data_IF_287486261919
#
_entry.id   IF_287486261919
#
_cell.length_a   1.000
_cell.length_b   1.000
_cell.length_c   1.000
_cell.angle_alpha   90.00
_cell.angle_beta   90.00
_cell.angle_gamma   90.00
#
_symmetry.space_group_name_H-M   'P 1'
#
loop_
_entity.id
_entity.type
_entity.pdbx_description
1 polymer ?
#
# COMPACT_ATOMS: atom_id res chain seq x y z
N UNK A 1 -5.19 16.73 42.43
CA UNK A 1 -5.75 17.71 41.38
C UNK A 1 -7.04 18.77 42.17
N UNK A 2 -6.90 18.00 43.71
CA UNK A 2 -7.75 19.31 45.13
C UNK A 2 -7.20 20.71 45.27
N UNK A 3 -5.86 20.42 45.24
CA UNK A 3 -4.80 22.07 45.52
C UNK A 3 -4.92 22.49 44.47
N UNK A 4 -5.06 21.68 43.66
CA UNK A 4 -4.41 22.93 41.70
C UNK A 4 -6.38 23.34 41.46
N UNK A 5 -7.35 22.54 41.93
CA UNK A 5 -8.89 23.23 41.17
C UNK A 5 -9.00 24.29 42.84
N UNK A 6 -8.52 24.11 43.97
CA UNK A 6 -8.53 25.28 44.89
C UNK A 6 -7.66 26.38 44.80
N UNK A 7 -6.55 26.63 44.10
CA UNK A 7 -5.86 27.64 43.39
C UNK A 7 -5.94 28.13 42.33
N UNK A 8 -6.84 27.14 41.18
CA UNK A 8 -7.03 27.96 39.62
C UNK A 8 -8.51 27.74 39.53
N UNK A 9 -9.93 26.95 40.16
CA UNK A 9 -11.40 26.71 40.14
C UNK A 9 -11.26 25.92 38.88
N UNK A 10 -10.28 25.11 38.24
CA UNK A 10 -10.79 24.62 37.67
C UNK A 10 -9.44 22.81 37.68
N UNK A 11 -10.28 22.17 37.29
CA UNK A 11 -9.33 20.48 37.56
C UNK A 11 -8.44 20.12 36.54
N UNK A 12 -6.77 19.77 37.03
CA UNK A 12 -5.65 19.88 36.94
C UNK A 12 -5.15 19.32 35.13
N UNK A 13 -6.25 18.30 34.75
CA UNK A 13 -6.83 18.05 33.33
C UNK A 13 -6.98 19.40 32.84
N UNK A 14 -8.14 20.05 32.93
CA UNK A 14 -8.83 21.29 32.02
C UNK A 14 -7.55 22.14 31.88
N UNK A 15 -6.40 22.22 33.33
CA UNK A 15 -5.38 23.09 32.98
C UNK A 15 -4.49 22.95 32.31
N UNK A 16 -4.01 21.78 31.83
CA UNK A 16 -2.94 20.93 31.40
C UNK A 16 -3.77 21.10 29.88
N UNK A 17 -5.03 20.67 29.61
CA UNK A 17 -5.20 21.43 27.90
C UNK A 17 -5.36 22.80 27.88
N UNK A 18 -5.63 23.77 28.93
CA UNK A 18 -5.76 24.69 28.57
C UNK A 18 -3.86 25.66 27.99
N UNK A 19 -3.03 24.83 28.42
CA UNK A 19 -1.62 25.42 28.09
C UNK A 19 -1.66 24.77 27.04
N UNK A 20 -1.75 23.62 26.28
CA UNK A 20 -1.50 23.07 25.38
C UNK A 20 -2.41 23.43 24.20
N UNK A 21 -3.83 24.07 24.42
CA UNK A 21 -4.54 24.49 23.39
C UNK A 21 -3.92 25.01 22.20
N UNK A 22 -3.02 26.09 22.42
CA UNK A 22 -2.51 27.00 21.18
C UNK A 22 -1.59 25.90 20.38
N UNK A 23 -0.75 24.83 20.91
CA UNK A 23 -0.14 24.04 19.61
C UNK A 23 -1.40 22.84 19.44
N UNK A 24 -1.98 22.32 20.25
CA UNK A 24 -3.33 21.88 19.35
C UNK A 24 -3.68 22.40 18.43
N UNK A 25 -4.05 24.02 18.52
CA UNK A 25 -4.46 25.07 17.51
C UNK A 25 -3.78 24.57 16.27
N UNK A 26 -2.51 25.18 16.60
CA UNK A 26 -1.55 25.04 15.59
C UNK A 26 -1.64 23.48 14.47
N UNK A 27 -1.55 22.13 15.22
CA UNK A 27 -1.19 21.25 14.58
C UNK A 27 -2.79 21.48 13.83
N UNK A 28 -3.80 21.52 13.86
CA UNK A 28 -5.18 21.52 13.66
C UNK A 28 -5.30 22.35 12.08
N UNK A 29 -3.68 23.41 11.84
CA UNK A 29 -3.84 24.24 10.76
C UNK A 29 -2.92 23.79 9.42
N UNK A 30 -3.30 23.93 8.65
CA UNK A 30 -2.83 23.67 7.21
C UNK A 30 -1.55 23.11 7.30
N UNK A 31 -0.74 23.92 7.74
CA UNK A 31 0.69 23.70 8.08
C UNK A 31 1.41 22.62 8.79
N UNK A 32 0.29 22.58 10.27
CA UNK A 32 0.27 21.54 11.25
C UNK A 32 -0.21 20.14 10.95
N UNK A 33 -1.14 19.74 9.94
CA UNK A 33 -1.29 18.81 9.33
C UNK A 33 -0.58 18.32 8.17
N UNK A 34 -0.10 19.19 7.62
CA UNK A 34 1.12 18.84 6.77
C UNK A 34 2.58 18.26 6.61
N UNK A 35 2.66 18.75 7.82
CA UNK A 35 3.87 18.35 8.96
C UNK A 35 3.81 16.99 9.84
N UNK A 36 2.55 16.79 10.39
CA UNK A 36 2.41 15.81 11.00
C UNK A 36 1.76 14.47 9.91
N UNK A 37 1.19 14.45 8.79
CA UNK A 37 0.99 13.35 8.55
C UNK A 37 1.93 13.44 6.80
N UNK A 38 2.76 14.58 6.35
CA UNK A 38 3.78 14.25 5.84
C UNK A 38 5.06 13.43 6.59
N UNK A 39 5.03 13.88 8.06
CA UNK A 39 6.09 13.13 8.06
C UNK A 39 5.70 11.20 8.59
N UNK A 40 4.62 11.48 8.68
CA UNK A 40 3.86 10.16 8.95
C UNK A 40 4.53 9.40 7.52
N UNK A 41 3.75 9.87 6.55
CA UNK A 41 3.78 9.02 5.43
C UNK A 41 5.45 9.06 4.70
N UNK A 42 6.39 9.67 5.26
CA UNK A 42 7.50 9.87 5.06
C UNK A 42 8.62 8.21 6.04
N UNK A 43 8.03 8.88 7.49
CA UNK A 43 8.47 7.31 7.93
C UNK A 43 8.12 5.70 7.39
N UNK A 44 6.69 5.79 7.23
CA UNK A 44 6.41 4.64 6.26
C UNK A 44 6.82 4.26 5.11
N UNK A 45 7.22 5.32 4.12
CA UNK A 45 8.26 5.34 2.94
C UNK A 45 9.57 4.91 2.81
N UNK A 46 10.38 5.19 4.44
CA UNK A 46 11.22 4.55 4.86
C UNK A 46 11.82 3.08 5.17
N UNK A 47 10.22 2.64 5.06
CA UNK A 47 10.28 1.15 5.79
C UNK A 47 9.86 1.25 7.47
N UNK A 48 9.54 2.50 8.18
CA UNK A 48 9.01 3.01 9.72
C UNK A 48 7.51 2.61 10.08
N UNK A 49 7.13 2.24 10.66
CA UNK A 49 5.91 2.35 10.81
C UNK A 49 5.42 3.79 11.46
N UNK A 50 5.44 4.84 10.00
CA UNK A 50 4.83 6.20 10.65
C UNK A 50 3.98 6.55 12.11
N UNK A 51 2.77 5.89 11.88
CA UNK A 51 1.50 5.99 13.21
C UNK A 51 1.74 5.72 14.73
N UNK A 52 3.25 4.90 14.50
CA UNK A 52 3.40 4.72 16.14
C UNK A 52 4.77 5.82 16.57
N UNK A 53 5.63 6.24 15.34
CA UNK A 53 6.29 7.31 15.66
C UNK A 53 5.39 8.38 16.01
N UNK A 54 4.70 8.91 15.29
CA UNK A 54 3.91 10.38 15.69
C UNK A 54 2.87 10.31 16.05
N UNK A 55 1.94 9.40 15.93
CA UNK A 55 0.53 9.62 16.90
C UNK A 55 0.72 9.76 18.36
N UNK A 56 2.07 9.30 19.26
CA UNK A 56 1.87 9.35 20.64
C UNK A 56 2.33 10.66 20.57
N UNK A 57 2.68 11.55 19.81
CA UNK A 57 2.62 12.90 20.16
C UNK A 57 1.72 13.85 20.12
N UNK A 58 0.26 13.43 19.02
CA UNK A 58 -0.74 13.78 18.51
C UNK A 58 -2.08 13.36 19.39
N UNK A 59 -1.42 12.26 19.93
CA UNK A 59 -3.15 11.36 20.16
C UNK A 59 -3.95 12.15 21.36
N UNK A 60 -3.56 12.96 22.13
CA UNK A 60 -4.16 13.76 23.04
C UNK A 60 -5.08 14.81 21.91
N UNK A 61 -4.54 15.52 21.20
CA UNK A 61 -5.26 16.21 20.50
C UNK A 61 -6.18 15.40 19.30
N UNK A 62 -5.82 14.33 18.75
CA UNK A 62 -6.81 13.35 18.31
C UNK A 62 -8.09 13.43 19.12
N UNK A 63 -7.70 12.97 20.26
CA UNK A 63 -9.03 12.44 21.05
C UNK A 63 -9.72 13.85 21.52
N UNK A 64 -8.76 14.88 22.10
CA UNK A 64 -9.74 16.00 22.22
C UNK A 64 -10.86 17.14 21.00
N UNK A 65 -9.95 16.80 19.89
CA UNK A 65 -10.71 17.24 18.18
C UNK A 65 -12.11 16.64 18.47
N UNK A 66 -11.87 15.19 18.45
CA UNK A 66 -12.93 14.53 18.58
C UNK A 66 -14.27 14.80 19.35
N UNK A 67 -14.02 14.76 20.41
CA UNK A 67 -14.71 15.20 21.10
C UNK A 67 -14.96 16.30 21.23
N UNK A 68 -14.50 17.17 20.88
CA UNK A 68 -15.24 18.87 20.30
C UNK A 68 -16.06 18.72 19.54
N UNK A 69 -15.94 18.36 18.21
CA UNK A 69 -16.65 17.95 17.18
C UNK A 69 -17.90 17.33 17.54
N UNK A 70 -17.64 15.94 18.53
CA UNK A 70 -19.13 15.71 18.42
C UNK A 70 -19.85 16.76 19.58
N UNK A 71 -19.62 17.49 21.08
CA UNK A 71 -20.19 18.67 21.49
C UNK A 71 -20.70 19.70 20.71
N UNK A 72 -20.08 19.95 19.46
CA UNK A 72 -20.02 20.72 19.04
C UNK A 72 -21.59 20.70 18.17
N UNK A 73 -21.69 19.86 17.20
CA UNK A 73 -22.52 19.14 16.90
C UNK A 73 -24.58 18.60 17.81
N UNK A 74 -23.80 18.20 19.00
CA UNK A 74 -25.18 18.02 19.76
C UNK A 74 -25.29 19.17 20.41
N UNK A 75 -24.84 20.62 20.26
CA UNK A 75 -25.64 21.66 20.37
C UNK A 75 -26.15 22.56 19.05
N UNK A 76 -25.94 21.91 17.97
CA UNK A 76 -26.31 22.84 16.39
C UNK A 76 -25.80 23.14 16.42
N UNK A 77 -24.09 23.21 16.73
CA UNK A 77 -22.55 24.22 15.97
C UNK A 77 -21.95 23.16 15.04
N UNK A 78 -21.30 23.66 14.23
CA UNK A 78 -20.13 23.28 13.00
C UNK A 78 -19.24 22.53 13.82
N UNK A 79 -18.54 21.13 13.24
CA UNK A 79 -17.81 20.58 13.83
C UNK A 79 -16.53 21.09 13.21
N UNK A 80 -15.81 21.60 13.37
CA UNK A 80 -14.69 22.54 12.66
C UNK A 80 -13.48 21.68 12.87
N UNK A 81 -12.63 20.76 13.96
CA UNK A 81 -11.70 20.27 14.01
C UNK A 81 -11.26 18.99 13.07
N UNK A 82 -10.24 19.34 12.26
CA UNK A 82 -9.77 18.12 11.40
C UNK A 82 -8.94 17.51 11.91
N UNK A 83 -7.94 17.55 12.98
CA UNK A 83 -7.13 16.34 13.17
C UNK A 83 -7.78 15.68 14.06
N UNK A 84 -7.92 14.51 13.79
CA UNK A 84 -9.00 14.17 14.04
C UNK A 84 -8.77 12.23 14.10
N UNK A 85 -8.99 11.26 14.50
CA UNK A 85 -8.07 9.83 14.25
C UNK A 85 -9.74 9.55 13.06
N UNK A 86 -10.38 9.65 12.99
CA UNK A 86 -11.08 9.66 11.75
C UNK A 86 -10.49 10.49 10.44
N UNK A 87 -10.12 11.53 10.50
CA UNK A 87 -9.34 11.96 9.31
C UNK A 87 -8.11 11.51 9.22
N UNK A 88 -7.74 10.85 10.10
CA UNK A 88 -6.07 10.19 10.30
C UNK A 88 -6.06 8.85 9.11
N UNK A 89 -7.30 8.20 9.54
CA UNK A 89 -7.91 6.76 8.99
C UNK A 89 -8.59 6.54 7.71
N UNK A 90 -9.40 7.71 7.29
CA UNK A 90 -9.88 7.65 6.34
C UNK A 90 -9.85 8.15 5.16
N UNK A 91 -9.21 9.70 5.54
CA UNK A 91 -8.85 10.93 4.49
C UNK A 91 -7.04 10.43 4.37
N UNK A 92 -6.64 10.81 5.68
CA UNK A 92 -5.44 10.69 5.33
C UNK A 92 -4.53 9.36 4.58
N UNK A 93 -5.26 8.08 5.77
CA UNK A 93 -4.82 7.00 5.58
C UNK A 93 -6.02 6.33 4.39
N UNK A 94 -6.31 7.14 3.27
CA UNK A 94 -7.59 6.42 2.32
C UNK A 94 -7.76 5.06 1.58
N UNK A 95 -7.70 3.87 2.46
CA UNK A 95 -7.06 2.46 1.45
C UNK A 95 -5.50 2.21 2.11
N UNK A 96 -4.97 2.93 3.33
CA UNK A 96 -4.01 2.66 4.38
C UNK A 96 -2.69 3.80 3.65
N UNK A 97 -1.85 3.94 4.73
CA UNK A 97 -0.64 5.01 4.73
C UNK A 97 -0.40 5.31 3.09
N UNK A 98 0.03 6.60 2.58
CA UNK A 98 0.26 7.24 1.57
C UNK A 98 -1.25 7.16 0.77
N UNK A 99 -2.46 7.17 1.40
CA UNK A 99 -3.99 7.37 0.76
C UNK A 99 -3.32 6.36 -1.07
N UNK A 100 -3.92 5.23 -0.82
CA UNK A 100 -3.21 4.10 -1.59
C UNK A 100 -4.43 3.27 -2.26
N UNK A 101 -5.41 3.43 -1.77
CA UNK A 101 -7.13 3.02 -2.45
C UNK A 101 -7.08 3.28 -4.33
N UNK A 102 -6.56 4.12 -4.57
CA UNK A 102 -6.97 4.69 -5.67
C UNK A 102 -5.97 4.00 -6.38
N UNK A 103 -4.27 4.06 -6.05
CA UNK A 103 -3.31 3.69 -6.87
C UNK A 103 -3.51 2.23 -7.33
N UNK A 104 -3.87 1.69 -5.68
CA UNK A 104 -3.87 -0.22 -5.73
C UNK A 104 -5.12 -0.51 -6.80
N UNK A 105 -6.47 0.05 -7.07
CA UNK A 105 -7.21 -0.01 -7.39
C UNK A 105 -6.89 0.25 -9.41
N UNK A 106 -6.16 1.21 -9.55
CA UNK A 106 -5.11 1.29 -10.87
C UNK A 106 -4.37 0.06 -11.68
N UNK A 107 -3.77 -0.72 -10.26
CA UNK A 107 -2.84 -1.57 -11.01
C UNK A 107 -3.92 -2.82 -10.91
N UNK A 108 -4.90 -2.76 -10.19
CA UNK A 108 -6.08 -3.46 -10.62
C UNK A 108 -6.52 -3.74 -12.11
N UNK A 109 -7.06 -2.87 -12.54
CA UNK A 109 -7.87 -2.52 -13.51
C UNK A 109 -6.83 -1.90 -14.63
N UNK A 110 -6.13 -1.10 -14.71
CA UNK A 110 -5.74 -0.01 -15.63
C UNK A 110 -4.58 -0.71 -15.73
N UNK A 111 -3.54 -1.10 -15.03
CA UNK A 111 -2.51 -1.83 -15.36
C UNK A 111 -2.19 -2.94 -16.65
N UNK A 112 -0.86 -2.92 -17.45
CA UNK A 112 -0.32 -3.39 -18.71
C UNK A 112 0.14 -4.66 -18.06
N UNK A 113 0.53 -4.18 -17.23
CA UNK A 113 1.86 -5.83 -16.58
C UNK A 113 0.94 -7.03 -16.19
N UNK A 114 1.14 -7.47 -16.06
CA UNK A 114 0.40 -9.00 -15.72
C UNK A 114 0.70 -9.14 -14.16
N UNK A 115 1.99 -9.28 -13.60
CA UNK A 115 2.90 -8.68 -12.03
C UNK A 115 1.66 -7.95 -11.53
N UNK A 116 1.57 -6.22 -11.95
CA UNK A 116 1.17 -5.83 -11.71
C UNK A 116 -0.17 -5.74 -10.72
N UNK A 117 -0.96 -6.23 -11.65
CA UNK A 117 -2.69 -6.28 -12.34
C UNK A 117 -3.02 -7.90 -11.18
N UNK A 118 -2.12 -8.60 -10.94
CA UNK A 118 -2.18 -9.67 -10.21
C UNK A 118 -1.85 -9.43 -8.82
N UNK A 119 -1.12 -8.96 -8.16
CA UNK A 119 -0.71 -7.69 -7.05
C UNK A 119 -1.92 -6.94 -6.91
N UNK A 120 -2.82 -5.52 -7.99
CA UNK A 120 -3.88 -4.57 -7.53
C UNK A 120 -4.96 -5.72 -7.21
N UNK A 121 -5.50 -6.76 -8.05
CA UNK A 121 -5.98 -7.38 -7.67
C UNK A 121 -6.76 -8.12 -6.19
N UNK A 122 -5.56 -8.91 -5.98
CA UNK A 122 -5.08 -9.59 -4.62
C UNK A 122 -5.18 -8.46 -3.90
N UNK A 123 -4.72 -7.41 -3.63
CA UNK A 123 -4.87 -6.46 -2.35
C UNK A 123 -6.03 -5.12 -2.61
N UNK A 124 -6.92 -5.69 -3.38
CA UNK A 124 -7.47 -4.34 -3.66
C UNK A 124 -8.91 -4.74 -2.49
N UNK A 125 -9.23 -5.85 -1.89
CA UNK A 125 -10.25 -6.07 -0.86
C UNK A 125 -9.41 -5.16 0.77
N UNK A 126 -8.29 -6.52 0.87
CA UNK A 126 -7.29 -5.55 2.26
C UNK A 126 -7.49 -3.98 2.59
N UNK A 127 -7.16 -3.36 0.70
CA UNK A 127 -6.47 -1.76 0.47
C UNK A 127 -8.19 -1.20 0.94
N UNK A 128 -8.93 -1.76 0.47
CA UNK A 128 -10.37 -1.25 0.80
C UNK A 128 -10.89 -1.32 2.34
N UNK A 129 -10.20 -1.99 2.84
CA UNK A 129 -10.45 -1.87 4.63
C UNK A 129 -8.92 -0.87 5.81
N UNK A 130 -8.62 -0.48 4.67
CA UNK A 130 -7.37 0.35 5.29
C UNK A 130 -5.74 -0.59 5.59
N UNK A 131 -6.08 -1.90 4.72
CA UNK A 131 -4.76 -2.84 4.66
C UNK A 131 -4.06 -2.70 3.94
N UNK A 132 -3.23 -2.01 3.53
CA UNK A 132 -2.31 -2.25 2.43
C UNK A 132 -0.84 -2.61 2.58
N UNK A 133 -0.27 -3.35 3.39
CA UNK A 133 0.50 -4.05 3.51
C UNK A 133 0.93 -5.14 2.41
N UNK A 134 0.04 -5.49 2.07
CA UNK A 134 0.25 -6.66 1.31
C UNK A 134 0.55 -6.02 -0.15
N UNK A 135 -0.13 -4.65 -0.80
CA UNK A 135 0.04 -3.92 -1.41
C UNK A 135 1.30 -2.74 -1.91
N UNK A 136 1.88 -2.74 -0.65
CA UNK A 136 2.94 -1.72 -0.27
C UNK A 136 4.20 -2.79 -0.48
N UNK A 137 4.31 -4.31 -0.57
CA UNK A 137 5.58 -5.15 -0.45
C UNK A 137 5.28 -6.05 -1.45
N UNK A 138 4.21 -6.15 -1.61
CA UNK A 138 3.87 -7.08 -3.07
C UNK A 138 4.31 -6.38 -4.14
N UNK A 139 3.52 -4.98 -4.67
CA UNK A 139 4.26 -3.85 -5.56
C UNK A 139 5.68 -2.86 -5.26
N UNK A 140 6.79 -3.37 -4.23
CA UNK A 140 7.43 -2.68 -3.91
C UNK A 140 7.14 -1.17 -4.35
N UNK A 141 6.37 -0.57 -3.32
CA UNK A 141 6.01 0.77 -3.57
C UNK A 141 7.29 1.65 -2.05
N UNK A 142 6.73 0.76 -0.98
CA UNK A 142 7.98 1.57 0.26
C UNK A 142 9.72 1.60 -0.58
N UNK A 143 10.22 2.80 -0.20
CA UNK A 143 11.36 2.74 -0.84
C UNK A 143 11.68 3.44 -2.54
N UNK A 144 10.61 2.68 -3.05
CA UNK A 144 10.87 3.09 -4.44
C UNK A 144 10.53 4.69 -5.11
N UNK A 145 11.55 5.06 -5.82
CA UNK A 145 12.36 6.20 -5.77
C UNK A 145 10.70 7.13 -6.82
N UNK A 146 9.97 6.23 -7.57
CA UNK A 146 9.26 6.48 -8.80
C UNK A 146 7.82 7.12 -7.46
N UNK A 147 7.89 6.16 -6.36
CA UNK A 147 6.21 6.69 -6.01
C UNK A 147 7.12 7.41 -4.52
N UNK A 148 7.89 8.06 -4.56
CA UNK A 148 8.16 8.99 -3.26
C UNK A 148 7.33 10.14 -3.34
N UNK A 149 7.39 10.69 -4.19
CA UNK A 149 6.36 11.75 -4.29
C UNK A 149 4.62 11.94 -3.72
N UNK A 150 4.55 10.79 -4.33
CA UNK A 150 2.61 10.97 -4.89
C UNK A 150 2.72 10.17 -3.33
N UNK A 151 3.28 9.19 -2.78
CA UNK A 151 2.87 9.07 -1.39
C UNK A 151 2.61 9.84 -0.50
N UNK A 152 4.12 10.68 -0.23
CA UNK A 152 4.02 11.55 0.84
C UNK A 152 3.22 12.75 0.23
N UNK A 153 2.92 12.96 -1.22
CA UNK A 153 2.06 14.89 -1.01
C UNK A 153 0.60 14.10 -1.22
N UNK A 154 -0.05 12.87 -1.43
CA UNK A 154 -1.31 12.37 -1.48
C UNK A 154 -2.24 12.52 -0.09
N UNK A 155 -1.74 12.12 0.55
CA UNK A 155 -1.97 12.61 2.06
C UNK A 155 -2.34 13.65 2.83
N UNK A 156 -0.88 14.90 2.14
CA UNK A 156 -1.25 15.97 2.39
C UNK A 156 -2.23 17.04 2.08
N UNK A 157 -2.48 16.55 0.58
CA UNK A 157 -3.09 17.22 -0.39
C UNK A 157 -4.83 16.74 -0.03
N UNK A 158 -5.09 15.52 0.72
CA UNK A 158 -6.07 15.20 0.94
C UNK A 158 -6.67 15.62 2.37
N UNK A 159 -5.80 15.64 3.06
CA UNK A 159 -5.89 16.34 4.31
C UNK A 159 -6.55 18.31 4.47
N UNK A 160 -5.62 18.53 3.04
CA UNK A 160 -5.63 19.87 3.21
C UNK A 160 -7.17 20.05 2.18
N UNK A 161 -7.50 19.35 1.20
CA UNK A 161 -8.82 19.54 0.88
C UNK A 161 -10.06 18.94 1.58
N UNK A 162 -9.88 18.20 2.44
CA UNK A 162 -10.74 18.08 3.78
C UNK A 162 -10.76 18.85 4.59
N UNK A 163 -9.82 19.91 5.25
CA UNK A 163 -9.52 20.75 5.52
C UNK A 163 -10.24 22.45 5.27
N UNK A 164 -10.27 22.81 3.56
CA UNK A 164 -11.11 23.27 2.90
C UNK A 164 -12.49 23.09 2.74
N UNK A 165 -12.81 21.95 2.69
CA UNK A 165 -14.29 21.40 3.03
C UNK A 165 -14.90 21.68 4.45
N UNK A 166 -14.37 21.27 5.17
CA UNK A 166 -14.41 21.87 6.65
C UNK A 166 -14.69 23.35 7.08
N UNK A 167 -13.66 24.30 6.80
CA UNK A 167 -13.58 25.55 6.85
C UNK A 167 -14.38 26.51 5.96
N UNK A 168 -14.35 26.18 4.65
CA UNK A 168 -14.89 26.84 3.39
C UNK A 168 -16.58 26.52 3.31
N UNK A 169 -16.33 25.11 2.64
CA UNK A 169 -18.06 24.73 2.50
C UNK A 169 -18.73 24.01 3.97
N UNK A 170 -18.45 24.24 4.83
CA UNK A 170 -19.31 24.12 6.26
C UNK A 170 -19.33 22.59 6.61
N UNK A 171 -18.67 21.89 5.97
CA UNK A 171 -18.46 20.35 5.93
C UNK A 171 -18.32 20.01 7.42
N UNK A 172 -19.00 19.38 8.24
CA UNK A 172 -18.63 18.68 9.74
C UNK A 172 -17.44 17.55 9.63
N UNK A 173 -16.65 18.21 10.54
CA UNK A 173 -14.93 17.15 10.47
C UNK A 173 -16.12 15.77 10.98
N UNK A 174 -14.57 15.12 11.26
CA UNK A 174 -15.54 13.71 12.12
C UNK A 174 -16.33 13.52 13.65
N UNK A 175 -17.41 13.18 13.38
CA UNK A 175 -17.99 13.54 15.03
C UNK A 175 -17.92 12.24 15.52
N UNK A 176 -17.69 10.80 14.77
CA UNK A 176 -17.67 9.14 15.06
C UNK A 176 -16.59 8.63 15.18
N UNK A 177 -16.49 8.11 16.37
CA UNK A 177 -15.03 7.12 16.04
C UNK A 177 -15.84 5.93 15.32
N UNK A 178 -14.56 5.13 14.27
CA UNK A 178 -15.26 4.19 13.96
C UNK A 178 -14.02 3.76 13.90
N UNK A 179 -13.93 2.04 13.77
CA UNK A 179 -12.43 1.15 13.51
C UNK A 179 -11.82 1.60 12.13
N UNK A 180 -10.94 1.31 12.89
CA UNK A 180 -9.80 1.86 11.67
C UNK A 180 -9.90 0.83 10.33
N UNK A 181 -10.42 -0.10 10.30
CA UNK A 181 -10.97 -1.08 9.43
C UNK A 181 -12.03 -1.06 9.01
N UNK A 182 -12.69 -0.22 9.43
CA UNK A 182 -14.24 0.36 8.18
C UNK A 182 -13.87 0.32 6.77
N UNK A 183 -14.06 0.14 5.70
CA UNK A 183 -13.89 0.50 4.50
C UNK A 183 -13.39 1.90 4.23
N UNK A 184 -12.57 2.68 3.70
CA UNK A 184 -12.27 3.75 3.80
C UNK A 184 -13.32 4.92 3.19
N UNK A 185 -14.03 4.53 2.02
CA UNK A 185 -15.12 5.65 1.50
C UNK A 185 -16.25 5.72 2.67
N UNK A 186 -16.29 4.32 3.25
CA UNK A 186 -17.68 4.56 4.30
C UNK A 186 -17.56 5.13 5.73
N UNK A 187 -16.09 4.85 5.81
CA UNK A 187 -15.48 5.78 6.97
C UNK A 187 -15.69 7.10 6.82
N UNK A 188 -15.28 7.61 5.92
CA UNK A 188 -15.67 9.37 4.84
C UNK A 188 -17.37 9.92 5.46
N UNK A 189 -17.83 8.66 4.92
CA UNK A 189 -19.39 9.36 4.91
C UNK A 189 -19.91 9.06 6.37
N UNK A 190 -19.52 7.89 7.17
CA UNK A 190 -20.41 7.79 8.50
C UNK A 190 -19.95 8.09 9.19
N UNK A 191 -18.30 8.69 9.41
CA UNK A 191 -17.67 9.90 10.36
C UNK A 191 -17.78 10.90 10.27
N UNK A 192 -18.46 11.55 9.34
CA UNK A 192 -18.81 12.90 8.94
C UNK A 192 -20.29 13.48 9.11
N UNK A 193 -21.29 12.13 9.58
CA UNK A 193 -22.61 12.20 9.69
C UNK A 193 -23.87 11.96 8.45
N UNK A 194 -23.19 11.15 7.76
CA UNK A 194 -24.22 10.68 6.80
C UNK A 194 -24.72 12.22 5.83
N UNK A 195 -24.16 12.79 5.11
CA UNK A 195 -25.10 14.14 4.75
C UNK A 195 -24.28 14.36 2.88
N UNK A 196 -24.63 14.83 2.72
CA UNK A 196 -24.42 15.02 0.98
C UNK A 196 -22.85 15.59 0.57
N UNK A 197 -22.22 16.68 1.42
CA UNK A 197 -21.15 17.17 1.52
C UNK A 197 -19.66 15.97 1.71
N UNK A 198 -20.20 14.99 2.87
CA UNK A 198 -18.91 14.30 2.93
C UNK A 198 -18.78 12.85 1.47
N UNK A 199 -20.21 13.06 0.76
CA UNK A 199 -20.11 12.01 -0.59
C UNK A 199 -19.73 12.72 -1.42
N UNK A 200 -19.53 14.14 -1.58
CA UNK A 200 -19.07 14.84 -2.90
C UNK A 200 -17.64 14.82 -2.37
N UNK A 201 -17.29 15.33 -1.34
CA UNK A 201 -15.75 15.02 -1.01
C UNK A 201 -15.10 13.93 -1.36
N UNK A 202 -15.86 12.63 -0.87
CA UNK A 202 -15.53 11.14 -1.16
C UNK A 202 -14.96 11.10 -2.62
N UNK A 203 -15.75 11.50 -3.52
CA UNK A 203 -15.89 11.67 -4.95
C UNK A 203 -14.75 12.47 -5.17
N UNK A 204 -14.43 14.09 -4.64
CA UNK A 204 -13.44 14.64 -5.49
C UNK A 204 -11.86 14.15 -4.76
N UNK A 205 -11.71 13.46 -3.56
CA UNK A 205 -10.55 13.17 -3.06
C UNK A 205 -10.32 11.91 -3.91
N UNK A 206 -11.00 11.25 -4.20
CA UNK A 206 -10.67 9.63 -5.14
C UNK A 206 -10.43 10.04 -6.34
N UNK A 207 -10.70 11.26 -7.34
CA UNK A 207 -10.54 11.99 -7.96
C UNK A 207 -9.13 12.53 -8.24
N UNK A 208 -9.19 13.02 -7.23
CA UNK A 208 -7.17 13.66 -6.85
C UNK A 208 -6.49 13.03 -6.69
N UNK A 209 -6.45 11.84 -5.61
CA UNK A 209 -5.73 10.91 -5.66
C UNK A 209 -5.35 10.33 -7.10
N UNK A 210 -6.51 9.79 -7.60
CA UNK A 210 -6.44 9.80 -8.94
C UNK A 210 -5.08 10.46 -10.25
N UNK A 211 -5.72 11.78 -10.10
CA UNK A 211 -4.54 12.67 -10.71
C UNK A 211 -3.28 12.88 -10.32
N UNK A 212 -3.10 12.59 -8.84
CA UNK A 212 -1.78 12.47 -8.20
C UNK A 212 -0.59 11.26 -8.54
N UNK A 213 -1.75 10.52 -8.24
CA UNK A 213 -1.02 8.87 -8.49
C UNK A 213 -0.66 8.78 -10.20
N UNK A 214 -1.46 8.70 -10.83
CA UNK A 214 -1.83 8.53 -12.17
C UNK A 214 -0.14 8.79 -13.22
N UNK A 215 0.09 9.94 -13.26
CA UNK A 215 1.75 9.74 -14.30
C UNK A 215 2.99 8.74 -13.16
N UNK A 216 2.90 8.43 -12.10
CA UNK A 216 4.14 7.53 -11.26
C UNK A 216 3.44 6.39 -11.92
N UNK A 217 2.05 5.93 -11.65
CA UNK A 217 1.85 4.66 -12.24
C UNK A 217 1.81 4.39 -13.09
N UNK A 218 1.61 5.25 -14.21
CA UNK A 218 2.02 4.92 -15.40
C UNK A 218 3.88 4.79 -16.41
N UNK A 219 4.32 5.23 -15.39
CA UNK A 219 5.78 5.03 -14.93
C UNK A 219 6.29 3.92 -14.57
N UNK A 220 6.16 3.49 -13.47
CA UNK A 220 5.92 2.07 -12.92
C UNK A 220 5.43 0.75 -14.05
N UNK A 221 3.81 1.21 -14.45
CA UNK A 221 3.44 -0.02 -15.05
C UNK A 221 4.41 0.07 -16.38
N UNK A 222 5.21 0.91 -17.48
CA UNK A 222 6.13 0.71 -18.20
C UNK A 222 6.92 0.15 -18.05
N UNK A 223 8.15 0.78 -16.68
CA UNK A 223 9.07 -0.23 -16.49
C UNK A 223 8.88 -1.65 -15.96
N UNK A 224 7.78 -2.52 -15.51
CA UNK A 224 7.36 -3.91 -15.25
C UNK A 224 7.08 -4.22 -16.71
N UNK A 225 6.43 -3.33 -17.42
CA UNK A 225 5.70 -4.52 -18.82
C UNK A 225 7.04 -4.41 -19.30
N UNK A 226 8.39 -3.35 -19.84
CA UNK A 226 9.38 -4.01 -20.63
C UNK A 226 10.49 -4.81 -19.33
N UNK A 227 10.20 -4.82 -17.80
CA UNK A 227 10.56 -6.44 -17.33
C UNK A 227 10.45 -7.73 -17.89
N UNK A 228 8.97 -7.55 -18.04
CA UNK A 228 8.60 -8.51 -18.35
C UNK A 228 8.64 -9.16 -19.62
N UNK A 229 8.77 -8.05 -20.88
CA UNK A 229 9.24 -8.44 -22.34
C UNK A 229 10.38 -8.95 -22.59
N UNK A 230 11.70 -8.05 -21.46
CA UNK A 230 12.84 -8.20 -21.26
C UNK A 230 13.01 -10.02 -20.85
N UNK A 231 12.48 -9.99 -19.52
CA UNK A 231 12.34 -11.78 -19.23
C UNK A 231 11.36 -12.38 -20.21
N UNK A 232 10.62 -11.93 -21.18
CA UNK A 232 10.20 -13.62 -22.67
C UNK A 232 11.04 -13.15 -23.44
N UNK A 233 12.08 -12.19 -23.76
CA UNK A 233 13.05 -12.06 -24.50
C UNK A 233 14.67 -13.32 -24.70
N UNK A 234 14.65 -13.17 -22.92
CA UNK A 234 15.71 -14.33 -23.03
C UNK A 234 14.86 -15.72 -22.21
N UNK A 235 14.57 -15.96 -22.71
CA UNK A 235 13.10 -17.09 -23.18
C UNK A 235 13.40 -17.05 -24.85
N UNK A 236 14.63 -16.66 -25.22
CA UNK A 236 14.47 -16.85 -26.62
C UNK A 236 14.07 -19.08 -26.94
N UNK A 237 13.45 -19.52 -27.71
CA UNK A 237 13.44 -20.47 -28.19
C UNK A 237 14.66 -20.47 -29.34
N UNK A 238 15.59 -20.83 -28.75
CA UNK A 238 16.80 -21.48 -29.66
C UNK A 238 16.81 -22.84 -28.77
N UNK A 239 15.91 -23.68 -29.18
CA UNK A 239 15.46 -25.54 -28.88
C UNK A 239 16.83 -25.82 -28.96
N UNK A 240 17.93 -25.45 -29.49
CA UNK A 240 18.85 -26.40 -29.66
C UNK A 240 20.60 -25.47 -29.72
N UNK A 241 20.89 -25.92 -28.66
CA UNK A 241 22.56 -25.40 -28.75
C UNK A 241 23.46 -26.88 -29.50
N UNK A 242 23.90 -26.27 -30.65
CA UNK A 242 25.33 -27.14 -31.48
C UNK A 242 26.06 -27.23 -30.11
N UNK A 243 26.35 -28.25 -29.60
CA UNK A 243 28.06 -28.56 -29.00
C UNK A 243 28.04 -30.16 -29.71
N UNK A 244 29.26 -29.47 -30.38
CA UNK A 244 30.08 -30.44 -30.96
C UNK A 244 29.71 -31.12 -32.33
N UNK A 245 28.71 -30.45 -32.63
CA UNK A 245 28.01 -30.96 -34.27
C UNK A 245 26.87 -32.16 -33.43
N UNK A 246 26.37 -32.16 -32.37
CA UNK A 246 25.34 -32.82 -32.35
C UNK A 246 23.61 -31.92 -31.46
N UNK A 247 22.86 -31.41 -32.67
CA UNK A 247 21.58 -31.16 -31.45
C UNK A 247 21.13 -32.31 -30.41
N UNK A 248 21.41 -31.16 -29.28
CA UNK A 248 21.29 -31.82 -28.36
C UNK A 248 19.28 -31.31 -27.59
N UNK A 249 18.31 -31.91 -27.18
CA UNK A 249 17.10 -31.33 -27.02
C UNK A 249 17.70 -30.67 -25.34
N UNK A 250 17.04 -29.21 -25.99
CA UNK A 250 17.75 -28.07 -24.01
C UNK A 250 16.90 -28.46 -23.06
N UNK A 251 17.29 -28.56 -21.65
CA UNK A 251 16.13 -29.12 -20.33
C UNK A 251 15.68 -27.57 -19.77
N UNK A 252 14.62 -27.55 -19.87
CA UNK A 252 13.88 -26.67 -18.93
C UNK A 252 13.23 -26.81 -17.93
N UNK A 253 14.21 -25.72 -16.69
CA UNK A 253 13.98 -25.44 -15.35
C UNK A 253 12.92 -24.41 -14.97
N UNK A 254 11.92 -24.48 -14.42
CA UNK A 254 11.25 -23.85 -13.73
C UNK A 254 11.10 -23.08 -12.23
N UNK A 255 11.86 -22.02 -11.64
CA UNK A 255 12.57 -21.35 -10.31
C UNK A 255 11.31 -21.41 -10.03
N UNK A 256 10.38 -21.78 -8.77
CA UNK A 256 9.59 -20.77 -7.94
C UNK A 256 9.86 -20.33 -6.72
N UNK A 257 9.31 -18.76 -6.21
CA UNK A 257 9.63 -18.15 -5.12
C UNK A 257 7.84 -17.84 -4.89
N UNK A 258 7.94 -17.01 -3.49
CA UNK A 258 7.05 -16.22 -3.09
C UNK A 258 6.18 -15.17 -4.11
N UNK A 259 7.53 -14.65 -4.61
CA UNK A 259 7.01 -12.96 -4.90
C UNK A 259 8.00 -12.85 -6.31
N UNK A 260 8.45 -13.97 -6.76
CA UNK A 260 9.49 -13.39 -8.38
C UNK A 260 10.59 -12.89 -8.50
N UNK A 261 11.05 -12.38 -7.52
CA UNK A 261 12.33 -11.70 -7.54
C UNK A 261 13.76 -12.77 -7.59
N UNK A 262 13.61 -13.68 -6.18
CA UNK A 262 14.81 -14.55 -5.90
C UNK A 262 14.93 -15.35 -6.66
N UNK A 263 13.85 -16.06 -7.27
CA UNK A 263 13.44 -16.96 -8.51
C UNK A 263 14.37 -16.63 -9.59
N UNK A 264 14.15 -15.38 -9.96
CA UNK A 264 14.72 -14.35 -11.01
C UNK A 264 16.80 -14.88 -10.82
N UNK A 265 17.04 -14.25 -9.73
CA UNK A 265 18.81 -14.28 -9.55
C UNK A 265 18.79 -15.52 -9.29
N UNK A 266 18.25 -16.88 -8.70
CA UNK A 266 18.61 -17.85 -8.82
C UNK A 266 18.40 -18.88 -10.73
N UNK A 267 17.46 -18.11 -11.59
CA UNK A 267 17.06 -19.17 -12.52
C UNK A 267 18.68 -18.27 -13.30
N UNK A 268 19.02 -17.19 -13.33
CA UNK A 268 20.01 -16.33 -13.98
C UNK A 268 21.10 -17.01 -13.59
N UNK A 269 21.56 -17.43 -11.98
CA UNK A 269 22.65 -18.50 -12.25
C UNK A 269 23.13 -19.76 -12.41
N UNK A 270 21.59 -20.18 -12.63
CA UNK A 270 21.41 -21.61 -13.05
C UNK A 270 21.78 -21.68 -14.66
N UNK A 271 21.49 -20.52 -15.24
CA UNK A 271 21.81 -20.36 -16.80
C UNK A 271 22.74 -20.03 -17.35
N UNK A 272 23.58 -19.51 -16.21
CA UNK A 272 24.80 -18.83 -16.34
C UNK A 272 25.74 -20.68 -16.33
N UNK A 273 25.93 -20.86 -15.10
CA UNK A 273 26.23 -22.21 -14.45
C UNK A 273 25.99 -23.10 -15.45
N UNK A 274 25.28 -23.28 -16.33
CA UNK A 274 24.98 -24.05 -17.32
C UNK A 274 25.58 -24.21 -18.57
N UNK A 275 25.48 -22.53 -19.12
CA UNK A 275 26.11 -22.08 -19.85
C UNK A 275 28.11 -22.25 -19.87
N UNK A 276 28.60 -21.75 -18.84
CA UNK A 276 30.18 -22.08 -18.47
C UNK A 276 30.66 -23.73 -18.67
N UNK A 277 29.67 -24.69 -18.11
CA UNK A 277 29.44 -25.88 -18.03
C UNK A 277 29.38 -26.81 -19.42
N UNK A 278 28.60 -25.71 -20.61
CA UNK A 278 28.51 -26.47 -21.51
C UNK A 278 27.04 -26.99 -21.87
N UNK A 279 26.11 -26.77 -21.01
CA UNK A 279 25.12 -27.59 -20.39
C UNK A 279 23.99 -26.96 -21.46
N UNK A 280 23.17 -27.08 -22.18
CA UNK A 280 21.77 -26.91 -23.00
C UNK A 280 20.74 -26.78 -22.00
N UNK A 281 20.28 -26.06 -21.37
CA UNK A 281 19.53 -25.52 -20.00
C UNK A 281 18.85 -24.14 -20.05
N UNK A 282 17.47 -24.16 -20.33
CA UNK A 282 16.56 -22.99 -20.45
C UNK A 282 16.04 -23.21 -18.95
N UNK A 283 16.13 -21.77 -18.43
CA UNK A 283 15.73 -21.59 -17.09
C UNK A 283 14.40 -20.70 -17.26
N UNK A 284 13.41 -20.32 -16.57
CA UNK A 284 12.75 -19.65 -16.07
C UNK A 284 11.99 -19.19 -14.83
N UNK A 285 11.73 -17.98 -14.13
CA UNK A 285 11.51 -17.42 -13.22
C UNK A 285 9.88 -17.63 -12.74
N UNK A 286 9.35 -17.99 -11.69
CA UNK A 286 7.96 -17.79 -11.19
C UNK A 286 7.58 -17.63 -10.29
N UNK A 287 6.64 -17.34 -10.00
CA UNK A 287 5.54 -17.25 -8.31
C UNK A 287 4.91 -18.55 -8.36
N UNK A 288 5.08 -18.85 -6.94
CA UNK A 288 4.06 -19.77 -6.55
C UNK A 288 3.21 -19.12 -6.25
N UNK A 289 1.93 -19.92 -7.24
CA UNK A 289 0.62 -19.81 -6.86
C UNK A 289 0.14 -19.34 -9.04
N UNK A 290 0.93 -18.87 -9.16
CA UNK A 290 0.83 -18.90 -10.96
C UNK A 290 1.33 -20.11 -11.97
N UNK A 291 1.49 -20.83 -10.76
CA UNK A 291 2.99 -22.01 -12.08
C UNK A 291 2.03 -23.49 -12.33
N UNK A 292 0.73 -22.92 -12.03
CA UNK A 292 0.12 -24.46 -12.59
C UNK A 292 -0.28 -24.05 -14.03
N UNK A 293 -0.41 -22.90 -14.53
CA UNK A 293 -0.44 -22.24 -15.95
C UNK A 293 0.63 -22.56 -16.90
N UNK A 294 1.60 -22.88 -16.40
CA UNK A 294 3.23 -22.62 -17.18
C UNK A 294 4.01 -24.19 -16.78
N UNK A 295 3.50 -24.72 -15.61
CA UNK A 295 4.82 -25.82 -14.77
C UNK A 295 4.71 -27.04 -16.33
N UNK A 296 3.69 -27.09 -16.62
CA UNK A 296 3.24 -28.26 -17.77
C UNK A 296 4.73 -28.37 -18.97
N UNK A 297 5.15 -26.86 -19.09
CA UNK A 297 5.77 -26.90 -20.32
C UNK A 297 7.69 -26.82 -19.85
N UNK A 298 7.65 -27.47 -18.80
CA UNK A 298 9.38 -27.37 -18.21
C UNK A 298 9.46 -28.99 -17.71
N UNK A 299 10.91 -29.39 -17.58
CA UNK A 299 10.94 -30.95 -17.21
C UNK A 299 11.02 -31.08 -15.52
N UNK A 300 11.58 -29.53 -15.08
CA UNK A 300 12.10 -29.44 -13.76
C UNK A 300 11.77 -28.51 -13.28
N UNK A 301 10.78 -28.63 -12.03
CA UNK A 301 10.69 -27.53 -11.26
C UNK A 301 11.57 -27.41 -9.83
N UNK A 302 11.84 -26.22 -9.50
CA UNK A 302 12.70 -25.96 -8.42
C UNK A 302 11.91 -24.99 -7.55
N UNK A 303 12.04 -25.20 -6.63
CA UNK A 303 10.84 -24.29 -5.47
C UNK A 303 12.13 -23.79 -4.27
N UNK A 304 12.28 -22.26 -4.25
CA UNK A 304 12.59 -21.48 -3.60
C UNK A 304 12.80 -21.45 -1.91
N UNK A 305 14.25 -21.73 -1.17
CA UNK A 305 13.96 -22.03 0.42
C UNK A 305 12.86 -21.22 1.35
N UNK A 306 12.35 -20.03 0.63
CA UNK A 306 11.90 -19.01 1.18
C UNK A 306 10.00 -19.85 1.34
N UNK A 307 9.84 -20.46 0.09
CA UNK A 307 8.77 -20.85 -0.47
C UNK A 307 8.40 -22.68 0.37
N UNK A 308 9.60 -23.08 0.96
CA UNK A 308 9.74 -24.67 1.18
C UNK A 308 8.73 -25.23 1.96
N UNK A 309 7.74 -24.85 2.89
CA UNK A 309 6.21 -24.90 3.33
C UNK A 309 5.09 -25.60 2.11
N UNK A 310 6.10 -25.23 1.08
CA UNK A 310 4.67 -25.80 -0.04
C UNK A 310 5.00 -26.79 -0.92
N UNK A 311 5.91 -27.07 -0.88
CA UNK A 311 6.56 -28.81 -1.39
C UNK A 311 6.12 -29.59 -1.26
N UNK A 312 5.12 -30.02 -0.52
CA UNK A 312 4.18 -30.74 -0.29
C UNK A 312 2.82 -31.08 -1.46
N UNK A 313 2.90 -29.92 -1.99
CA UNK A 313 1.37 -29.02 -2.25
C UNK A 313 2.18 -28.84 -3.58
N UNK A 314 3.10 -28.53 -4.36
CA UNK A 314 3.59 -28.41 -5.30
C UNK A 314 3.99 -29.66 -6.08
N UNK A 315 4.50 -30.71 -4.94
CA UNK A 315 4.55 -32.36 -5.84
C UNK A 315 3.88 -32.52 -6.22
N UNK A 316 2.50 -32.65 -5.35
CA UNK A 316 1.03 -33.10 -6.08
C UNK A 316 0.58 -32.13 -7.73
N UNK A 317 1.48 -30.89 -7.44
CA UNK A 317 0.47 -30.52 -9.03
C UNK A 317 1.74 -30.89 -10.07
N UNK A 318 3.11 -31.03 -9.48
CA UNK A 318 3.89 -31.67 -10.65
C UNK A 318 3.82 -32.64 -10.74
N UNK A 319 3.40 -34.19 -9.86
CA UNK A 319 3.26 -35.50 -9.87
C UNK A 319 2.25 -35.54 -11.05
N UNK A 320 0.97 -34.34 -10.71
CA UNK A 320 -0.05 -34.64 -12.07
C UNK A 320 0.40 -34.55 -12.89
N UNK A 321 1.30 -33.57 -13.71
CA UNK A 321 1.79 -32.90 -15.00
C UNK A 321 2.65 -33.80 -15.52
N UNK A 322 3.30 -34.65 -14.78
CA UNK A 322 4.24 -35.51 -14.92
C UNK A 322 5.59 -34.26 -14.94
N UNK A 323 5.59 -33.64 -14.31
CA UNK A 323 7.04 -32.78 -13.94
C UNK A 323 7.72 -33.34 -12.73
N UNK A 324 9.11 -33.43 -12.62
CA UNK A 324 9.74 -33.11 -11.96
C UNK A 324 10.24 -32.25 -11.03
N UNK A 325 9.91 -32.19 -9.52
CA UNK A 325 10.29 -31.56 -8.07
C UNK A 325 11.19 -31.41 -7.37
N UNK A 326 11.70 -30.59 -7.50
CA UNK A 326 13.08 -30.31 -6.11
C UNK A 326 12.64 -29.21 -5.43
#
# INVERSE_FOLDING_TARGET
>A
DYLFRMATGICFAKGVIQVFQPLFSAADGYVGLALIYGAMSLFWFIGVHGPSIVEPAISAALVLNMSTNLAAVQVGQHADKVLTLGAQYFVVCLGGTGATLVICLMFAFLAKSKELKAIGKASSIPVLFNVNEPFLFGAPIVLNPVFFVPFIFAPIANVWLFKIFVDVFNMDGFIYTLPWTTPGPLGIILGCGIKLLPVIFLVIVLVMDFVIYYPFFKVYDNQKLEEEKNNHFEVKEDDSVEVDGKVLDSKKILVLCAGGGTSGLLANALAKGAKEEGIPLVTAAGSYGAHLDIMGDYDLVILAPQVASYYEDLKKDADRMGVKCI
#
